data_IF_124235247048
#
_entry.id   IF_124235247048
#
_cell.length_a   1.000
_cell.length_b   1.000
_cell.length_c   1.000
_cell.angle_alpha   90.00
_cell.angle_beta   90.00
_cell.angle_gamma   90.00
#
_symmetry.space_group_name_H-M   'P 1'
#
loop_
_entity.id
_entity.type
_entity.pdbx_description
1 polymer ?
#
# COMPACT_ATOMS: atom_id res chain seq x y z
N UNK A 1 24.09 -20.30 6.71
CA UNK A 1 24.74 -21.04 5.78
C UNK A 1 25.06 -19.83 4.40
N UNK A 2 26.06 -20.87 3.71
CA UNK A 2 26.87 -20.13 2.37
C UNK A 2 25.85 -20.16 0.96
N UNK A 3 25.30 -21.27 1.40
CA UNK A 3 24.29 -21.37 -0.18
C UNK A 3 23.08 -20.07 0.56
N UNK A 4 22.49 -19.84 1.33
CA UNK A 4 21.56 -19.54 1.75
C UNK A 4 21.43 -17.58 1.20
N UNK A 5 22.95 -17.33 1.67
CA UNK A 5 23.52 -16.19 1.37
C UNK A 5 24.08 -15.83 -0.15
N UNK A 6 24.50 -16.51 -0.74
CA UNK A 6 24.40 -16.81 -2.38
C UNK A 6 23.37 -16.72 -2.86
N UNK A 7 22.20 -17.03 -2.65
CA UNK A 7 21.27 -17.44 -3.14
C UNK A 7 20.32 -15.85 -2.74
N UNK A 8 20.52 -15.08 -1.75
CA UNK A 8 20.44 -13.90 -1.70
C UNK A 8 20.99 -12.70 -2.41
N UNK A 9 22.36 -12.76 -2.44
CA UNK A 9 23.16 -11.75 -3.19
C UNK A 9 23.16 -11.82 -4.88
N UNK A 10 22.29 -13.36 -5.35
CA UNK A 10 21.99 -13.37 -6.47
C UNK A 10 20.83 -12.64 -6.69
N UNK A 11 19.82 -13.08 -6.02
CA UNK A 11 18.24 -12.40 -5.84
C UNK A 11 18.41 -10.63 -5.62
N UNK A 12 19.08 -10.10 -4.94
CA UNK A 12 19.46 -8.91 -4.87
C UNK A 12 20.25 -8.34 -6.54
N UNK A 13 20.92 -9.48 -7.30
CA UNK A 13 21.59 -8.69 -8.01
C UNK A 13 20.61 -8.86 -9.22
N UNK A 14 19.41 -9.90 -8.99
CA UNK A 14 18.37 -9.90 -10.35
C UNK A 14 17.57 -9.06 -10.34
N UNK A 15 16.93 -8.46 -8.94
CA UNK A 15 15.86 -7.73 -8.75
C UNK A 15 16.46 -5.95 -9.13
N UNK A 16 17.90 -6.11 -8.98
CA UNK A 16 18.92 -4.99 -9.46
C UNK A 16 18.63 -4.55 -10.78
N UNK A 17 18.30 -5.43 -11.79
CA UNK A 17 18.29 -5.70 -13.27
C UNK A 17 17.04 -5.38 -13.59
N UNK A 18 15.83 -5.17 -12.78
CA UNK A 18 14.97 -5.19 -13.17
C UNK A 18 13.66 -3.80 -12.94
N UNK A 19 14.92 -3.42 -11.82
CA UNK A 19 14.41 -1.98 -11.11
C UNK A 19 14.31 -0.73 -12.36
N UNK A 20 14.97 -0.86 -13.49
CA UNK A 20 14.58 -0.02 -14.68
C UNK A 20 13.32 0.22 -15.31
N UNK A 21 12.79 -1.60 -15.07
CA UNK A 21 11.63 -1.38 -15.95
C UNK A 21 10.24 -0.85 -15.33
N UNK A 22 9.82 -0.08 -16.43
CA UNK A 22 8.25 0.05 -15.99
C UNK A 22 7.25 -0.33 -15.32
N UNK A 23 7.09 0.08 -14.12
CA UNK A 23 5.87 -0.65 -13.07
C UNK A 23 4.64 0.78 -13.65
N UNK A 24 3.97 0.27 -14.46
CA UNK A 24 2.82 1.50 -14.63
C UNK A 24 1.20 0.55 -14.64
N UNK A 25 1.46 -0.58 -13.97
CA UNK A 25 0.11 -1.41 -13.63
C UNK A 25 0.28 -1.38 -11.84
N UNK A 26 -0.83 -1.87 -11.10
CA UNK A 26 -0.45 -2.29 -9.94
C UNK A 26 -2.05 -1.99 -8.96
N UNK A 27 -2.01 -1.66 -7.97
CA UNK A 27 -2.88 -1.66 -7.00
C UNK A 27 -3.18 -0.79 -6.05
N UNK A 28 -3.89 -0.07 -5.80
CA UNK A 28 -4.18 0.50 -4.59
C UNK A 28 -4.66 0.35 -3.40
N UNK A 29 -4.47 0.36 -2.25
CA UNK A 29 -5.33 -0.41 -0.82
C UNK A 29 -5.33 0.15 0.00
N UNK A 30 -6.16 0.04 0.46
CA UNK A 30 -6.84 0.88 1.67
C UNK A 30 -7.69 0.15 2.92
N UNK A 31 -7.05 0.89 4.20
CA UNK A 31 -7.85 -0.32 5.21
C UNK A 31 -8.22 0.59 6.36
N UNK A 32 -8.72 0.27 7.44
CA UNK A 32 -8.98 0.88 8.66
C UNK A 32 -9.08 -0.36 9.86
N UNK A 33 -8.03 -0.09 10.61
CA UNK A 33 -7.58 -0.83 11.71
C UNK A 33 -9.36 -0.97 12.98
N UNK A 34 -9.92 -1.76 12.90
CA UNK A 34 -11.19 -1.59 13.71
C UNK A 34 -10.82 -1.00 15.27
N UNK A 35 -9.53 -1.83 15.78
CA UNK A 35 -9.53 -1.47 16.87
C UNK A 35 -9.13 0.17 17.55
N UNK A 36 -8.24 0.61 16.62
CA UNK A 36 -7.45 1.93 17.22
C UNK A 36 -8.01 3.00 15.76
N UNK A 37 -9.04 2.77 14.81
CA UNK A 37 -9.70 3.91 14.08
C UNK A 37 -8.76 4.37 13.28
N UNK A 38 -7.61 3.92 13.37
CA UNK A 38 -6.09 4.19 12.22
C UNK A 38 -6.51 3.89 10.69
N UNK A 39 -6.39 5.02 9.42
CA UNK A 39 -7.05 3.96 8.45
C UNK A 39 -4.91 4.29 7.51
N UNK A 40 -4.76 3.35 6.96
CA UNK A 40 -3.86 3.15 5.88
C UNK A 40 -3.90 3.25 4.34
N UNK A 41 -3.40 3.61 3.49
CA UNK A 41 -3.48 3.64 2.14
C UNK A 41 -2.37 3.44 1.20
N UNK A 42 -1.98 2.32 0.39
CA UNK A 42 -0.61 2.39 -0.40
C UNK A 42 -1.31 2.37 -2.14
N UNK A 43 -0.05 2.57 -2.50
CA UNK A 43 0.11 2.26 -3.88
C UNK A 43 1.19 1.61 -4.44
N UNK A 44 1.21 0.32 -4.99
CA UNK A 44 2.23 -0.59 -4.96
C UNK A 44 1.92 -0.86 -6.56
N UNK A 45 3.05 -0.37 -7.55
CA UNK A 45 3.01 -0.76 -8.83
C UNK A 45 4.18 -2.14 -9.31
N UNK A 46 3.52 -2.31 -10.20
CA UNK A 46 4.31 -3.48 -11.03
C UNK A 46 4.05 -3.60 -12.57
N UNK A 47 4.32 -4.52 -13.43
CA UNK A 47 4.78 -4.42 -14.91
C UNK A 47 3.52 -4.66 -15.85
N UNK A 48 2.88 -5.40 -15.53
CA UNK A 48 1.70 -6.06 -16.45
C UNK A 48 0.01 -5.92 -14.96
N UNK A 49 -0.67 -6.12 -15.76
CA UNK A 49 -1.97 -6.15 -14.85
C UNK A 49 -2.31 -7.61 -14.19
N UNK A 50 -1.73 -8.91 -15.08
CA UNK A 50 -1.61 -9.96 -14.39
C UNK A 50 -1.22 -9.92 -13.23
N UNK A 51 -0.13 -9.69 -12.71
CA UNK A 51 0.88 -9.79 -11.68
C UNK A 51 -0.18 -9.09 -11.04
N UNK A 52 -0.61 -7.91 -11.19
CA UNK A 52 -1.76 -7.03 -10.55
C UNK A 52 -2.62 -7.20 -9.81
N UNK A 53 -3.12 -8.31 -10.46
CA UNK A 53 -4.34 -9.29 -10.41
C UNK A 53 -3.61 -10.36 -9.36
N UNK A 54 -2.43 -10.86 -9.27
CA UNK A 54 -2.01 -12.40 -8.88
C UNK A 54 -1.88 -12.26 -7.34
N UNK A 55 -1.97 -13.38 -6.73
CA UNK A 55 -2.61 -13.71 -5.28
C UNK A 55 -1.15 -12.84 -4.67
N UNK A 56 0.23 -13.18 -4.90
CA UNK A 56 1.21 -13.28 -4.21
C UNK A 56 1.59 -11.24 -4.02
N UNK A 57 1.43 -11.08 -5.33
CA UNK A 57 1.26 -9.42 -5.17
C UNK A 57 0.06 -8.89 -4.36
N UNK A 58 -1.08 -9.21 -4.53
CA UNK A 58 -2.44 -8.69 -3.84
C UNK A 58 -1.50 -9.06 -2.35
N UNK A 59 -0.98 -10.18 -1.65
CA UNK A 59 -0.76 -10.11 -0.72
C UNK A 59 0.20 -9.01 -0.08
N UNK A 60 1.12 -8.95 -0.52
CA UNK A 60 2.31 -7.76 -0.99
C UNK A 60 1.94 -7.01 -0.38
N UNK A 61 1.24 -6.17 -1.46
CA UNK A 61 0.52 -4.81 -1.18
C UNK A 61 -0.55 -4.89 0.07
N UNK A 62 -0.79 -5.66 0.68
CA UNK A 62 -1.53 -5.36 2.22
C UNK A 62 -0.67 -5.65 3.24
N UNK A 63 0.47 -6.68 3.11
CA UNK A 63 1.25 -6.58 3.86
C UNK A 63 2.33 -5.17 4.03
N UNK A 64 2.49 -4.25 3.05
CA UNK A 64 2.77 -3.08 2.82
C UNK A 64 1.78 -2.11 3.47
N UNK A 65 0.58 -2.17 3.09
CA UNK A 65 -0.35 -1.37 4.09
C UNK A 65 -0.16 -1.72 5.20
N UNK A 66 -0.67 -2.81 5.87
CA UNK A 66 -0.38 -2.79 7.42
C UNK A 66 1.36 -2.57 8.14
N UNK A 67 2.22 -2.44 7.38
CA UNK A 67 3.58 -1.68 7.79
C UNK A 67 3.23 -0.57 7.95
N UNK A 68 2.65 0.46 6.94
CA UNK A 68 2.40 1.69 6.96
C UNK A 68 0.97 1.95 8.26
N UNK A 69 -0.05 1.11 8.35
CA UNK A 69 -0.68 1.44 9.26
C UNK A 69 -0.11 1.08 10.96
N UNK A 70 0.94 0.16 11.06
CA UNK A 70 1.64 -0.04 12.28
C UNK A 70 3.10 0.72 12.78
N UNK A 71 3.54 1.41 11.98
CA UNK A 71 4.76 2.03 11.96
C UNK A 71 4.90 3.35 11.75
N UNK A 72 3.71 4.03 11.17
CA UNK A 72 3.88 5.56 10.57
C UNK A 72 5.25 6.00 10.48
N UNK A 73 5.21 5.52 9.03
CA UNK A 73 6.22 5.85 8.59
C UNK A 73 7.16 7.31 8.09
N UNK A 74 7.68 8.14 8.10
CA UNK A 74 7.64 9.07 7.43
C UNK A 74 7.75 9.38 6.11
N UNK A 75 8.11 8.82 4.93
CA UNK A 75 7.75 8.97 3.87
C UNK A 75 8.19 7.42 3.18
N UNK A 76 8.07 7.51 1.89
CA UNK A 76 8.52 5.52 1.25
C UNK A 76 9.93 4.76 1.63
N UNK A 77 11.07 5.87 1.80
CA UNK A 77 11.97 5.59 1.82
C UNK A 77 12.08 4.58 3.15
N UNK A 78 11.14 5.52 4.44
CA UNK A 78 11.24 4.85 6.24
C UNK A 78 10.76 3.59 5.85
N UNK A 79 9.35 3.19 4.74
CA UNK A 79 8.75 2.09 5.03
C UNK A 79 9.95 0.98 4.62
N UNK A 80 11.08 1.19 3.97
CA UNK A 80 12.22 0.05 3.87
C UNK A 80 12.77 -0.06 4.76
N UNK A 81 13.16 0.46 5.85
CA UNK A 81 13.44 0.40 7.24
C UNK A 81 12.57 -0.33 8.16
N UNK A 82 11.17 -0.36 8.21
CA UNK A 82 10.18 -1.20 9.15
C UNK A 82 10.39 -2.93 8.88
N UNK A 83 9.70 -3.37 9.46
CA UNK A 83 9.54 -4.69 10.08
C UNK A 83 8.41 -5.11 9.00
N UNK A 84 9.10 -6.27 8.22
CA UNK A 84 7.86 -7.14 7.23
C UNK A 84 7.10 -7.84 8.24
N UNK A 85 5.68 -8.10 7.79
CA UNK A 85 4.33 -8.85 8.94
C UNK A 85 4.99 -10.04 8.98
N UNK A 86 5.11 -10.88 9.70
CA UNK A 86 5.32 -12.37 10.33
C UNK A 86 6.85 -12.61 9.90
N UNK A 87 7.46 -11.63 9.68
CA UNK A 87 9.46 -12.02 9.63
C UNK A 87 9.65 -11.32 10.70
N UNK A 88 11.17 -11.03 10.84
CA UNK A 88 12.33 -10.46 12.08
C UNK A 88 13.03 -9.61 10.37
N UNK A 89 12.46 -9.70 9.65
CA UNK A 89 13.11 -9.04 8.30
C UNK A 89 12.32 -7.66 8.02
N UNK A 90 13.54 -6.83 7.45
CA UNK A 90 13.04 -5.48 6.82
C UNK A 90 12.35 -5.22 5.70
N UNK A 91 11.67 -4.50 5.00
CA UNK A 91 10.74 -4.53 3.93
C UNK A 91 12.09 -4.41 2.74
N UNK A 92 13.39 -3.46 3.11
CA UNK A 92 14.31 -3.52 2.28
C UNK A 92 15.01 -5.17 1.71
N UNK A 93 14.83 -6.04 2.87
CA UNK A 93 15.12 -7.15 2.53
C UNK A 93 14.04 -8.28 2.09
N UNK A 94 13.42 -8.26 2.06
CA UNK A 94 11.96 -8.71 1.23
C UNK A 94 11.30 -8.23 0.31
N UNK A 95 11.67 -7.22 0.06
CA UNK A 95 10.83 -6.64 -1.46
C UNK A 95 11.64 -7.69 -2.92
N UNK A 96 13.30 -7.76 -2.77
CA UNK A 96 13.73 -8.17 -3.81
C UNK A 96 13.53 -9.68 -3.56
N UNK A 97 13.15 -10.21 -2.87
CA UNK A 97 12.82 -11.50 -2.55
C UNK A 97 11.20 -11.65 -3.47
N UNK A 98 10.28 -10.53 -3.19
CA UNK A 98 9.47 -10.58 -4.06
C UNK A 98 9.28 -10.54 -5.41
N UNK A 99 10.20 -9.60 -5.93
CA UNK A 99 10.40 -9.06 -7.18
C UNK A 99 10.76 -9.77 -7.57
N UNK A 100 11.54 -11.35 -7.12
CA UNK A 100 12.64 -12.46 -7.87
C UNK A 100 11.29 -13.48 -8.23
N UNK A 101 10.41 -13.57 -6.96
CA UNK A 101 9.32 -14.72 -7.03
C UNK A 101 8.31 -14.49 -7.82
N UNK A 102 7.58 -12.95 -7.86
CA UNK A 102 6.67 -12.51 -8.75
C UNK A 102 6.95 -12.07 -10.05
N UNK A 103 8.57 -12.51 -10.28
CA UNK A 103 8.69 -12.12 -11.71
C UNK A 103 9.34 -10.77 -12.25
N UNK A 104 8.23 -9.81 -11.61
CA UNK A 104 8.11 -8.49 -12.12
C UNK A 104 8.95 -7.72 -11.52
N UNK A 105 8.94 -6.23 -11.57
CA UNK A 105 9.73 -4.57 -10.92
C UNK A 105 8.08 -4.53 -10.29
N UNK A 106 8.58 -3.75 -8.63
CA UNK A 106 7.78 -4.20 -7.51
C UNK A 106 8.30 -2.47 -7.11
N UNK A 107 7.33 -1.99 -7.28
CA UNK A 107 7.46 -0.33 -7.06
C UNK A 107 6.65 0.60 -5.36
N UNK A 108 6.79 0.21 -4.09
CA UNK A 108 6.10 1.21 -3.31
C UNK A 108 5.70 2.53 -3.65
N UNK A 109 4.81 3.16 -4.64
CA UNK A 109 4.41 4.66 -5.08
C UNK A 109 4.74 5.63 -4.09
N UNK A 110 3.71 5.46 -3.01
CA UNK A 110 3.24 6.44 -2.71
C UNK A 110 2.28 5.73 -1.37
N UNK A 111 1.86 6.36 0.02
CA UNK A 111 1.07 6.10 0.65
C UNK A 111 0.01 7.48 1.70
N UNK A 112 -0.75 6.88 2.51
CA UNK A 112 -1.21 8.09 3.35
C UNK A 112 -2.01 7.36 4.55
N UNK A 113 -1.56 7.95 5.75
CA UNK A 113 -2.20 7.14 6.71
C UNK A 113 -2.74 8.45 7.85
N UNK A 114 -4.23 8.31 8.39
CA UNK A 114 -4.97 8.94 9.19
C UNK A 114 -5.24 8.30 10.82
N UNK A 115 -4.39 9.28 11.31
CA UNK A 115 -4.94 8.53 12.90
C UNK A 115 -5.45 9.25 13.92
N UNK A 116 -6.42 10.34 13.25
CA UNK A 116 -7.07 10.90 14.31
C UNK A 116 -8.43 11.07 13.41
N UNK A 117 -9.39 11.58 14.03
CA UNK A 117 -10.74 11.48 13.42
C UNK A 117 -11.59 10.12 13.29
N UNK A 118 -12.66 10.45 12.57
CA UNK A 118 -12.84 8.60 11.66
C UNK A 118 -12.48 8.51 9.93
N UNK A 119 -11.62 7.56 10.37
CA UNK A 119 -11.19 7.11 9.17
C UNK A 119 -12.15 6.32 8.50
N UNK A 120 -12.40 6.21 6.65
CA UNK A 120 -12.86 5.50 5.96
C UNK A 120 -12.38 5.43 4.92
N UNK A 121 -12.04 3.57 4.62
CA UNK A 121 -11.80 3.43 3.18
C UNK A 121 -12.08 2.78 2.17
N UNK A 122 -12.57 3.32 1.35
CA UNK A 122 -12.89 2.45 -0.03
C UNK A 122 -12.00 1.85 -1.35
N UNK A 123 -11.97 0.77 -1.37
CA UNK A 123 -10.89 0.33 -2.88
C UNK A 123 -12.09 -0.60 -3.67
N UNK A 124 -11.94 0.19 -5.04
CA UNK A 124 -12.86 0.20 -5.94
C UNK A 124 -12.04 -0.82 -6.98
N UNK A 125 -12.94 -2.21 -7.89
CA UNK A 125 -12.38 -2.61 -9.03
C UNK A 125 -11.02 -3.11 -8.82
N UNK A 126 -11.07 -3.75 -7.87
CA UNK A 126 -10.39 -4.87 -7.58
C UNK A 126 -8.85 -4.41 -7.13
N UNK A 127 -8.57 -2.60 -6.96
CA UNK A 127 -7.66 -2.17 -6.53
C UNK A 127 -7.18 -1.16 -7.68
N UNK A 128 -8.12 -0.96 -8.37
CA UNK A 128 -7.83 0.17 -9.62
C UNK A 128 -8.00 1.46 -9.13
N UNK A 129 -8.99 1.58 -8.24
CA UNK A 129 -9.17 3.06 -7.00
C UNK A 129 -8.91 2.69 -5.63
N UNK A 130 -8.30 3.67 -5.38
CA UNK A 130 -7.86 3.75 -3.52
C UNK A 130 -8.85 4.59 -2.95
N UNK A 131 -9.57 5.03 -2.29
CA UNK A 131 -9.57 5.84 -1.37
C UNK A 131 -9.73 5.73 0.30
N UNK A 132 -9.37 7.41 0.88
CA UNK A 132 -9.11 6.94 2.00
C UNK A 132 -10.02 8.38 2.73
N UNK A 133 -10.88 8.63 3.31
CA UNK A 133 -11.29 9.06 3.77
C UNK A 133 -11.80 9.97 5.38
N UNK A 134 -11.02 11.04 5.65
CA UNK A 134 -10.90 11.58 7.23
C UNK A 134 -12.14 12.47 7.68
N UNK A 135 -12.88 12.18 8.14
CA UNK A 135 -14.40 12.76 8.84
C UNK A 135 -13.75 13.13 10.16
N UNK A 136 -13.68 14.69 10.77
CA UNK A 136 -13.82 15.22 11.94
C UNK A 136 -15.28 15.00 12.14
N UNK A 137 -15.99 14.21 13.03
CA UNK A 137 -17.29 14.12 13.48
C UNK A 137 -17.55 14.97 14.90
N UNK A 138 -18.50 15.66 15.14
CA UNK A 138 -19.48 16.37 16.30
C UNK A 138 -20.33 15.26 16.83
N UNK A 139 -20.72 15.36 18.30
CA UNK A 139 -21.40 14.95 19.06
C UNK A 139 -21.72 13.29 18.85
N UNK A 140 -20.55 12.62 18.38
CA UNK A 140 -20.34 11.11 18.96
C UNK A 140 -21.47 10.46 17.62
N UNK A 141 -21.67 10.64 16.64
CA UNK A 141 -22.44 10.09 15.61
C UNK A 141 -21.69 9.23 14.66
N UNK A 142 -22.24 8.09 14.76
CA UNK A 142 -21.58 7.05 13.41
C UNK A 142 -21.66 7.93 12.18
N UNK A 143 -20.74 7.98 11.67
CA UNK A 143 -20.24 8.56 10.46
C UNK A 143 -19.50 7.65 9.04
N UNK A 144 -19.93 6.65 9.99
CA UNK A 144 -18.92 5.16 8.82
C UNK A 144 -19.72 5.13 7.51
N UNK A 145 -21.14 4.92 7.71
CA UNK A 145 -22.23 5.00 6.33
C UNK A 145 -21.63 6.44 5.63
N UNK A 146 -22.21 7.43 5.83
CA UNK A 146 -21.79 8.60 4.90
C UNK A 146 -20.36 8.90 4.93
N UNK A 147 -19.15 8.35 5.11
CA UNK A 147 -18.01 8.30 4.72
C UNK A 147 -17.48 7.31 3.52
N UNK A 148 -18.35 5.97 3.56
CA UNK A 148 -18.78 5.17 2.63
C UNK A 148 -19.29 5.89 1.21
N UNK A 149 -20.51 6.73 1.81
CA UNK A 149 -21.11 7.21 0.39
C UNK A 149 -20.16 8.43 -0.25
N UNK A 150 -19.47 9.02 0.58
CA UNK A 150 -18.38 10.35 -0.08
C UNK A 150 -17.42 9.50 0.01
N UNK A 151 -16.75 8.65 -0.17
CA UNK A 151 -15.61 7.86 -0.38
C UNK A 151 -16.01 6.84 -2.05
N UNK A 152 -17.50 6.80 -2.05
CA UNK A 152 -17.82 6.21 -3.52
C UNK A 152 -17.85 7.17 -4.39
N UNK A 153 -18.04 8.44 -3.83
CA UNK A 153 -18.45 9.43 -4.50
C UNK A 153 -16.78 9.88 -5.28
N UNK A 154 -16.01 10.39 -4.46
CA UNK A 154 -14.79 10.56 -4.32
C UNK A 154 -14.52 9.64 -5.78
N UNK A 155 -14.83 7.93 -5.81
CA UNK A 155 -13.91 7.32 -6.97
C UNK A 155 -15.02 7.46 -7.83
N UNK A 156 -16.04 7.90 -8.07
CA UNK A 156 -16.74 8.04 -9.41
C UNK A 156 -16.37 9.10 -10.39
N UNK A 157 -16.26 10.35 -9.26
CA UNK A 157 -15.90 11.60 -9.69
C UNK A 157 -14.27 12.15 -10.34
N UNK A 158 -13.57 11.36 -9.51
CA UNK A 158 -12.20 11.52 -9.44
C UNK A 158 -11.75 13.09 -9.43
N UNK A 159 -12.05 13.66 -8.02
CA UNK A 159 -12.02 15.31 -8.44
C UNK A 159 -10.43 15.86 -8.26
N UNK A 160 -10.36 16.57 -8.70
CA UNK A 160 -8.79 17.35 -9.12
C UNK A 160 -8.11 17.59 -8.07
N UNK A 161 -9.28 18.24 -7.14
CA UNK A 161 -8.69 19.39 -5.78
C UNK A 161 -9.26 18.51 -4.74
N UNK A 162 -8.98 18.26 -3.36
CA UNK A 162 -8.84 18.25 -2.06
C UNK A 162 -9.71 19.63 -1.18
N UNK A 163 -9.40 20.81 -1.55
CA UNK A 163 -10.65 21.83 -1.19
C UNK A 163 -10.47 23.15 -1.91
N UNK A 164 -11.11 23.97 -1.66
CA UNK A 164 -11.34 25.30 -2.41
C UNK A 164 -10.05 26.51 -2.54
N UNK A 165 -8.89 26.15 -2.18
CA UNK A 165 -7.40 26.71 -2.08
C UNK A 165 -6.98 26.85 -3.37
N UNK A 166 -7.06 25.50 -4.00
CA UNK A 166 -6.50 24.93 -5.03
C UNK A 166 -7.53 24.56 -6.21
#
# INVERSE_FOLDING_TARGET
DKAVEWLREKGLAKAAKKADRIAAEGMAYATVCEKCGVGAMVEVNCETDFCAKSAPFVQFVKDICQVVLENNPADVEAIKDCTYPGTELKVSEVLPEKVMSIGENLQIRRFARFDKNTTVSYVHAGGKIGVLVNLAVEGGIDATTIGKDVAMQIAALNPRFWDKSL
#
